data_IF_268668679504
#
_entry.id   IF_268668679504
#
_cell.length_a   1.000
_cell.length_b   1.000
_cell.length_c   1.000
_cell.angle_alpha   90.00
_cell.angle_beta   90.00
_cell.angle_gamma   90.00
#
_symmetry.space_group_name_H-M   'P 1'
#
loop_
_entity.id
_entity.type
_entity.pdbx_description
1 polymer ?
#
# COMPACT_ATOMS: atom_id res chain seq x y z
N UNK A 1 -41.57 74.92 20.90
CA UNK A 1 -40.01 75.63 20.02
C UNK A 1 -40.13 74.85 18.72
N UNK A 2 -39.78 75.57 17.96
CA UNK A 2 -39.69 74.82 16.42
C UNK A 2 -38.53 74.80 16.03
N UNK A 3 -38.33 73.32 15.64
CA UNK A 3 -36.80 73.49 14.82
C UNK A 3 -37.12 72.41 13.30
N UNK A 4 -36.70 72.84 12.41
CA UNK A 4 -36.61 72.74 10.53
C UNK A 4 -36.26 71.43 10.18
N UNK A 5 -37.20 70.82 9.97
CA UNK A 5 -36.76 69.65 8.36
C UNK A 5 -35.23 70.12 7.80
N UNK A 6 -34.24 68.97 7.90
CA UNK A 6 -33.29 69.30 6.65
C UNK A 6 -33.96 68.22 5.60
N UNK A 7 -34.29 68.44 4.34
CA UNK A 7 -33.92 67.92 3.56
C UNK A 7 -33.34 66.93 2.88
N UNK A 8 -32.83 66.02 2.63
CA UNK A 8 -31.68 65.03 2.02
C UNK A 8 -31.68 65.11 0.28
N UNK A 9 -30.97 65.49 -0.18
CA UNK A 9 -30.49 65.87 -1.44
C UNK A 9 -29.88 64.22 -1.75
N UNK A 10 -30.48 63.02 -2.87
CA UNK A 10 -30.03 62.33 -3.35
C UNK A 10 -29.44 62.54 -4.58
N UNK A 11 -28.39 61.97 -4.77
CA UNK A 11 -27.43 62.41 -6.04
C UNK A 11 -26.86 61.44 -6.48
N UNK A 12 -27.97 61.17 -7.42
CA UNK A 12 -28.62 59.87 -8.48
C UNK A 12 -26.96 59.74 -9.48
N UNK A 13 -25.84 58.78 -8.98
CA UNK A 13 -24.77 58.74 -9.65
C UNK A 13 -25.09 57.92 -11.08
N UNK A 14 -25.36 58.02 -12.30
CA UNK A 14 -25.30 57.39 -13.57
C UNK A 14 -24.04 56.66 -13.46
N UNK A 15 -24.21 55.14 -13.93
CA UNK A 15 -23.66 54.25 -14.45
C UNK A 15 -23.91 54.20 -15.78
N UNK A 16 -22.68 54.60 -16.42
CA UNK A 16 -22.63 54.42 -18.16
C UNK A 16 -22.77 52.78 -17.63
N UNK A 17 -23.22 52.12 -18.58
CA UNK A 17 -22.71 51.11 -19.18
C UNK A 17 -22.11 50.35 -20.34
N UNK A 18 -20.70 50.60 -20.04
CA UNK A 18 -19.56 49.91 -21.38
C UNK A 18 -20.06 48.38 -21.49
N UNK A 19 -20.77 47.93 -22.93
CA UNK A 19 -21.10 46.88 -23.43
C UNK A 19 -19.52 45.83 -23.56
N UNK A 20 -18.65 45.50 -23.09
CA UNK A 20 -17.56 45.08 -23.36
C UNK A 20 -17.93 43.90 -23.88
N UNK A 21 -17.60 43.69 -25.19
CA UNK A 21 -17.97 42.56 -26.38
C UNK A 21 -16.76 41.61 -25.96
N UNK A 22 -16.61 40.58 -25.14
CA UNK A 22 -15.62 39.44 -24.94
C UNK A 22 -16.31 38.35 -26.40
N UNK A 23 -15.18 39.13 -27.09
CA UNK A 23 -14.76 37.70 -28.27
C UNK A 23 -14.07 36.35 -27.69
N UNK A 24 -14.74 35.64 -27.17
CA UNK A 24 -14.33 34.48 -26.58
C UNK A 24 -13.39 33.41 -28.04
N UNK A 25 -11.79 34.36 -27.94
CA UNK A 25 -11.21 33.24 -28.59
C UNK A 25 -11.24 31.70 -27.98
N UNK A 26 -10.73 31.12 -29.46
CA UNK A 26 -10.26 29.50 -28.41
C UNK A 26 -9.21 29.63 -27.87
N UNK A 27 -8.79 28.60 -26.48
CA UNK A 27 -8.15 29.06 -25.26
C UNK A 27 -6.93 28.16 -26.00
N UNK A 28 -5.91 28.38 -26.34
CA UNK A 28 -4.72 27.18 -26.82
C UNK A 28 -4.78 26.56 -25.57
N UNK A 29 -5.17 25.31 -25.44
CA UNK A 29 -4.63 24.21 -24.75
C UNK A 29 -3.30 23.77 -25.40
N UNK A 30 -2.38 23.82 -24.22
CA UNK A 30 -1.07 23.41 -24.32
C UNK A 30 -1.12 21.69 -24.81
N UNK A 31 -0.77 22.08 -26.22
CA UNK A 31 -0.13 20.59 -27.01
C UNK A 31 1.34 20.33 -26.55
N UNK A 32 1.36 19.44 -25.71
CA UNK A 32 2.78 18.62 -25.70
C UNK A 32 3.72 18.80 -25.15
N UNK A 33 3.05 19.18 -23.79
CA UNK A 33 4.12 18.87 -22.46
C UNK A 33 4.42 17.73 -22.39
N UNK A 34 5.42 17.02 -22.60
CA UNK A 34 5.95 15.54 -21.96
C UNK A 34 6.00 16.06 -20.50
N UNK A 35 5.15 15.57 -19.73
CA UNK A 35 5.68 15.26 -18.55
C UNK A 35 6.34 14.89 -17.79
N UNK A 36 7.82 15.78 -17.42
CA UNK A 36 9.55 15.01 -17.43
C UNK A 36 9.05 14.03 -16.06
N UNK A 37 8.46 12.79 -16.20
CA UNK A 37 9.10 11.68 -15.34
C UNK A 37 10.21 12.48 -14.05
N UNK A 38 10.17 12.54 -13.64
CA UNK A 38 10.74 12.55 -12.14
C UNK A 38 12.11 11.89 -12.31
N UNK A 39 13.23 12.23 -12.36
CA UNK A 39 14.78 11.68 -12.09
C UNK A 39 14.66 10.20 -10.81
N UNK A 40 14.99 9.20 -11.72
CA UNK A 40 15.11 8.15 -10.65
C UNK A 40 15.52 7.72 -9.31
N UNK A 41 16.44 8.97 -9.17
CA UNK A 41 16.98 9.82 -8.20
C UNK A 41 16.89 10.70 -6.94
N UNK A 42 14.91 10.83 -7.23
CA UNK A 42 15.07 11.37 -6.11
C UNK A 42 14.77 10.48 -4.61
N UNK A 43 16.01 10.53 -3.87
CA UNK A 43 16.45 9.47 -3.07
C UNK A 43 15.36 9.38 -2.20
N UNK A 44 14.80 7.69 -1.71
CA UNK A 44 13.88 7.56 -0.84
C UNK A 44 14.12 8.38 0.75
N UNK A 45 14.24 8.71 1.00
CA UNK A 45 14.41 9.72 2.32
C UNK A 45 13.82 9.06 3.48
N UNK A 46 13.41 7.89 3.12
CA UNK A 46 12.80 6.39 4.33
C UNK A 46 14.04 5.90 4.03
N UNK A 47 14.11 5.03 3.22
CA UNK A 47 15.55 4.13 3.05
C UNK A 47 16.61 4.54 3.69
N UNK A 48 17.25 6.12 2.98
CA UNK A 48 18.17 6.44 3.81
C UNK A 48 18.35 6.92 5.02
N UNK A 49 17.12 7.07 5.52
CA UNK A 49 17.06 7.50 7.22
C UNK A 49 16.95 6.07 7.62
N UNK A 50 16.36 5.42 7.56
CA UNK A 50 15.97 3.82 8.46
C UNK A 50 17.21 3.05 8.57
N UNK A 51 17.93 2.90 7.48
CA UNK A 51 18.83 2.08 7.03
C UNK A 51 20.23 3.22 7.99
N UNK A 52 20.21 4.33 8.24
CA UNK A 52 21.07 4.98 9.43
C UNK A 52 20.64 5.22 10.37
N UNK A 53 19.53 4.55 10.99
CA UNK A 53 19.48 4.36 12.37
C UNK A 53 20.19 2.68 12.84
N UNK A 54 20.50 1.72 12.25
CA UNK A 54 20.89 0.46 12.34
C UNK A 54 20.08 -0.21 13.30
N UNK A 55 20.75 -1.13 13.47
CA UNK A 55 19.68 -2.68 13.99
C UNK A 55 18.50 -3.24 13.38
N UNK A 56 17.38 -3.07 14.28
CA UNK A 56 15.89 -3.85 13.71
C UNK A 56 15.08 -2.93 12.77
N UNK A 57 15.69 -1.76 12.59
CA UNK A 57 14.82 -0.70 11.57
C UNK A 57 15.70 -0.41 10.15
N UNK A 58 17.33 -0.64 10.46
CA UNK A 58 17.41 -0.74 9.02
C UNK A 58 17.42 -1.89 7.95
N UNK A 59 17.12 -2.93 8.73
CA UNK A 59 16.84 -4.58 8.08
C UNK A 59 15.58 -4.35 6.78
N UNK A 60 14.69 -3.40 7.54
CA UNK A 60 13.55 -2.84 6.23
C UNK A 60 14.35 -2.54 5.05
N UNK A 61 15.31 -1.66 5.65
CA UNK A 61 15.61 -0.67 3.83
C UNK A 61 17.11 -1.31 3.82
N UNK A 62 17.52 -2.66 4.12
CA UNK A 62 18.40 -3.24 3.41
C UNK A 62 18.05 -4.19 2.73
N UNK A 63 17.28 -4.60 2.53
CA UNK A 63 16.43 -5.69 2.08
C UNK A 63 14.88 -5.23 0.97
N UNK A 64 14.52 -3.65 1.22
CA UNK A 64 13.65 -3.21 0.14
C UNK A 64 14.01 -2.94 -1.46
N UNK A 65 15.53 -3.54 -1.81
CA UNK A 65 15.38 -3.77 -3.19
C UNK A 65 15.05 -4.82 -4.03
N UNK A 66 14.79 -5.97 -3.00
CA UNK A 66 14.50 -7.26 -3.59
C UNK A 66 12.96 -7.47 -3.49
N UNK A 67 12.36 -6.26 -3.10
CA UNK A 67 10.54 -6.38 -3.04
C UNK A 67 10.06 -6.35 -4.49
N UNK A 68 9.53 -7.23 -4.70
CA UNK A 68 8.40 -6.77 -5.88
C UNK A 68 7.91 -5.19 -5.80
N UNK A 69 7.48 -4.61 -5.07
CA UNK A 69 6.68 -3.77 -4.89
C UNK A 69 7.76 -2.18 -5.65
N UNK A 70 8.58 -2.26 -5.36
CA UNK A 70 9.85 -1.38 -5.28
C UNK A 70 9.93 -1.75 -6.78
N UNK A 71 10.16 -2.78 -7.16
CA UNK A 71 9.91 -2.95 -8.72
C UNK A 71 9.42 -2.28 -9.76
N UNK A 72 8.10 -2.41 -9.11
CA UNK A 72 6.56 -1.51 -9.67
C UNK A 72 6.49 0.19 -9.02
N UNK A 73 7.80 0.33 -8.88
CA UNK A 73 7.92 2.16 -8.47
C UNK A 73 7.07 2.53 -7.14
N UNK A 74 6.04 0.89 -6.23
CA UNK A 74 5.24 1.37 -5.20
C UNK A 74 6.81 1.25 -3.72
N UNK A 75 7.10 2.75 -3.54
CA UNK A 75 8.02 2.65 -2.28
C UNK A 75 7.47 2.62 -0.78
N UNK A 76 8.58 3.08 0.36
CA UNK A 76 7.93 3.09 1.77
C UNK A 76 6.71 3.27 1.91
N UNK A 77 6.66 5.00 1.27
CA UNK A 77 5.11 5.66 1.41
C UNK A 77 3.82 4.81 0.53
N UNK A 78 4.00 4.14 -0.32
CA UNK A 78 3.19 3.31 -1.33
C UNK A 78 2.46 2.43 0.26
N UNK A 79 2.95 1.87 0.77
CA UNK A 79 2.84 0.63 1.69
C UNK A 79 2.65 1.78 3.36
N UNK A 80 3.38 2.33 3.67
CA UNK A 80 3.35 3.06 5.03
C UNK A 80 3.17 4.11 5.03
N UNK A 81 2.67 4.89 3.97
CA UNK A 81 2.13 6.64 4.35
C UNK A 81 3.08 7.52 4.37
N UNK A 82 3.10 8.89 5.35
CA UNK A 82 3.99 9.32 5.05
C UNK A 82 4.05 10.55 4.28
N UNK A 83 4.92 11.40 4.69
CA UNK A 83 5.83 12.39 3.53
C UNK A 83 7.31 11.63 3.14
N UNK A 84 7.70 11.23 1.99
CA UNK A 84 8.98 11.13 1.40
C UNK A 84 10.05 11.89 1.23
N UNK A 85 9.59 12.88 1.08
CA UNK A 85 10.69 14.20 1.01
C UNK A 85 10.92 14.76 2.07
N UNK A 86 10.79 14.41 3.43
CA UNK A 86 10.85 14.65 4.93
C UNK A 86 12.08 13.33 5.18
N UNK A 87 13.15 13.85 5.73
CA UNK A 87 14.18 13.05 6.68
C UNK A 87 13.63 12.92 8.05
N UNK A 88 13.08 13.74 8.63
CA UNK A 88 13.04 13.79 10.11
C UNK A 88 11.53 12.99 10.41
N UNK A 89 11.08 12.97 12.20
CA UNK A 89 10.23 11.89 12.42
C UNK A 89 9.12 12.65 12.10
N UNK A 90 8.85 13.90 11.59
CA UNK A 90 7.56 14.93 10.65
C UNK A 90 7.83 13.84 9.71
N UNK A 91 8.04 13.31 9.09
CA UNK A 91 7.75 12.08 7.84
C UNK A 91 6.89 11.16 8.36
N UNK A 92 6.66 10.87 9.42
CA UNK A 92 5.41 9.96 10.48
C UNK A 92 4.34 10.33 10.63
N UNK A 93 4.19 11.88 9.72
CA UNK A 93 3.04 12.45 10.31
C UNK A 93 1.94 11.92 10.45
N UNK A 94 0.94 11.44 11.17
CA UNK A 94 -0.50 10.64 10.51
C UNK A 94 -1.45 11.93 9.72
N UNK A 95 -1.36 13.03 9.85
CA UNK A 95 -1.66 13.96 8.81
C UNK A 95 -1.13 13.82 7.17
N UNK A 96 -0.36 13.42 7.30
CA UNK A 96 0.26 12.89 6.21
C UNK A 96 -0.02 11.91 5.13
N UNK A 97 -0.77 10.76 6.26
CA UNK A 97 -1.42 10.11 5.71
C UNK A 97 -0.60 8.28 6.42
N UNK A 98 0.30 8.92 7.10
CA UNK A 98 1.34 7.62 7.49
C UNK A 98 0.69 6.38 8.47
N UNK A 99 0.68 5.69 8.24
CA UNK A 99 0.11 3.91 8.52
C UNK A 99 1.02 3.15 9.83
N UNK A 100 1.82 3.73 9.15
CA UNK A 100 3.37 2.69 10.44
C UNK A 100 3.07 1.22 9.71
N UNK A 101 3.46 0.21 11.00
CA UNK A 101 3.25 -1.07 10.95
C UNK A 101 2.23 -1.56 11.11
N UNK A 102 1.19 -2.55 10.12
CA UNK A 102 0.01 -2.76 10.70
C UNK A 102 0.14 -3.71 11.48
N UNK A 103 -1.08 -4.22 12.66
CA UNK A 103 -1.12 -5.26 13.67
C UNK A 103 -1.07 -6.48 12.65
N UNK A 104 -1.35 -7.55 13.06
CA UNK A 104 -0.78 -9.25 12.79
C UNK A 104 -2.66 -8.92 11.84
N UNK A 105 -3.56 -9.05 12.75
CA UNK A 105 -4.98 -9.16 11.83
C UNK A 105 -5.22 -8.25 11.18
N UNK A 106 -5.18 -6.96 11.06
CA UNK A 106 -5.26 -5.90 9.52
C UNK A 106 -4.67 -6.24 8.65
N UNK A 107 -3.55 -7.10 8.60
CA UNK A 107 -2.61 -7.70 7.20
C UNK A 107 -3.26 -8.27 6.44
N UNK A 108 -4.35 -9.23 5.74
CA UNK A 108 -5.12 -9.09 4.82
C UNK A 108 -5.95 -8.30 4.28
N UNK A 109 -6.04 -6.79 5.03
CA UNK A 109 -7.22 -6.14 4.81
C UNK A 109 -5.92 -4.87 3.90
N UNK A 110 -5.06 -4.79 4.58
CA UNK A 110 -3.80 -3.66 4.29
C UNK A 110 -3.06 -4.33 2.96
N UNK A 111 -2.71 -5.87 2.91
CA UNK A 111 -2.70 -6.16 1.35
C UNK A 111 -3.57 -5.54 -0.17
N UNK A 112 -5.00 -6.21 0.71
CA UNK A 112 -6.08 -6.42 -0.48
C UNK A 112 -6.65 -5.12 -0.58
N UNK A 113 -5.71 -4.05 0.11
CA UNK A 113 -6.71 -2.87 -0.75
C UNK A 113 -5.84 -2.38 -1.89
N UNK A 114 -4.72 -2.98 -2.44
CA UNK A 114 -4.76 -3.05 -3.39
C UNK A 114 -4.99 -4.26 -4.83
N UNK A 115 -4.25 -5.31 -3.73
CA UNK A 115 -4.21 -6.74 -4.31
C UNK A 115 -5.67 -7.40 -4.36
N UNK A 116 -6.81 -6.96 -4.03
CA UNK A 116 -8.19 -6.84 -4.09
C UNK A 116 -9.13 -6.10 -5.09
N UNK A 117 -7.99 -4.85 -5.32
CA UNK A 117 -8.38 -4.13 -6.38
C UNK A 117 -8.44 -4.02 -7.86
N UNK A 118 -8.90 -4.43 -8.86
CA UNK A 118 -8.81 -4.70 -10.19
C UNK A 118 -8.69 -3.44 -11.00
N UNK A 119 -9.00 -2.26 -10.61
CA UNK A 119 -8.49 -0.84 -11.33
C UNK A 119 -7.66 -0.80 -10.55
N UNK A 120 -6.82 -0.83 -9.64
CA UNK A 120 -5.57 -0.46 -9.05
C UNK A 120 -4.42 -1.31 -9.87
N UNK A 121 -4.80 -2.91 -9.57
CA UNK A 121 -3.75 -3.76 -10.19
C UNK A 121 -3.52 -3.83 -11.66
N UNK A 122 -4.76 -3.45 -12.65
CA UNK A 122 -4.39 -3.39 -14.11
C UNK A 122 -2.96 -2.64 -14.82
N UNK A 123 -3.25 -1.22 -13.53
CA UNK A 123 -2.26 -0.59 -13.88
C UNK A 123 -0.56 -0.94 -14.05
N UNK A 124 -0.33 -2.16 -13.04
CA UNK A 124 1.16 -2.79 -13.10
C UNK A 124 0.78 -3.98 -13.85
N UNK A 125 0.07 -5.08 -14.07
CA UNK A 125 0.13 -5.84 -14.53
C UNK A 125 -1.54 -6.81 -15.20
N UNK A 126 -2.17 -6.40 -15.84
CA UNK A 126 -3.29 -7.04 -16.13
C UNK A 126 -4.05 -8.44 -15.79
N UNK A 127 -3.26 -9.51 -15.86
CA UNK A 127 -3.33 -10.66 -15.87
C UNK A 127 -2.92 -11.48 -14.65
N UNK A 128 -2.88 -9.96 -13.34
CA UNK A 128 -2.94 -10.35 -12.07
C UNK A 128 -4.15 -10.91 -11.63
N UNK A 129 -4.37 -11.72 -10.47
CA UNK A 129 -5.43 -12.01 -10.27
C UNK A 129 -5.44 -11.10 -8.47
N UNK A 130 -7.13 -10.78 -9.24
CA UNK A 130 -7.49 -9.71 -7.61
C UNK A 130 -8.42 -10.51 -6.63
N UNK A 131 -8.69 -11.67 -6.83
CA UNK A 131 -9.80 -12.55 -5.87
C UNK A 131 -8.57 -12.95 -4.79
N UNK A 132 -6.97 -12.59 -4.67
CA UNK A 132 -6.78 -13.07 -3.55
C UNK A 132 -7.27 -13.04 -1.82
N UNK A 133 -7.73 -11.67 -1.76
CA UNK A 133 -8.08 -11.33 -0.52
C UNK A 133 -9.81 -11.83 0.01
N UNK A 134 -10.94 -12.41 -1.32
CA UNK A 134 -11.71 -13.10 -1.13
C UNK A 134 -11.44 -14.36 -0.56
N UNK A 135 -10.40 -15.16 -1.55
CA UNK A 135 -10.08 -16.28 -0.86
C UNK A 135 -9.70 -16.86 0.26
N UNK A 136 -9.01 -15.41 0.10
CA UNK A 136 -8.49 -15.75 1.96
C UNK A 136 -9.43 -15.98 2.88
N UNK A 137 -10.19 -14.76 2.72
CA UNK A 137 -11.18 -14.57 3.88
C UNK A 137 -12.29 -15.98 4.07
N UNK A 138 -12.47 -16.72 2.84
CA UNK A 138 -13.25 -17.99 2.76
C UNK A 138 -12.17 -19.26 3.13
N UNK A 139 -10.89 -18.91 3.61
CA UNK A 139 -10.05 -20.07 3.87
C UNK A 139 -10.03 -20.41 5.25
N UNK A 140 -9.31 -21.42 5.86
CA UNK A 140 -9.37 -22.10 7.04
C UNK A 140 -8.57 -21.11 7.69
N UNK A 141 -7.54 -20.35 6.96
CA UNK A 141 -7.11 -19.37 7.83
C UNK A 141 -7.64 -18.21 8.34
N UNK A 142 -8.17 -17.82 7.05
CA UNK A 142 -9.19 -16.43 6.87
C UNK A 142 -10.18 -16.26 8.07
N UNK A 143 -10.86 -17.11 8.60
CA UNK A 143 -11.89 -18.01 8.98
C UNK A 143 -11.85 -17.64 10.48
N UNK A 144 -10.54 -18.90 10.90
CA UNK A 144 -10.09 -18.24 12.10
C UNK A 144 -9.47 -16.91 12.89
N UNK A 145 -8.94 -16.61 11.63
CA UNK A 145 -8.17 -14.74 11.95
C UNK A 145 -9.60 -14.05 12.44
N UNK A 146 -10.75 -14.31 11.58
CA UNK A 146 -12.10 -13.39 12.24
C UNK A 146 -12.58 -13.68 13.04
N UNK A 147 -12.12 -14.76 13.93
CA UNK A 147 -12.61 -15.75 15.33
C UNK A 147 -11.49 -15.51 16.42
N UNK A 148 -10.74 -14.54 15.97
CA UNK A 148 -9.50 -13.68 16.67
C UNK A 148 -8.08 -14.66 16.90
N UNK A 149 -8.26 -15.46 16.34
CA UNK A 149 -6.85 -16.63 16.35
C UNK A 149 -5.62 -16.25 15.44
N UNK A 150 -4.72 -15.23 16.27
CA UNK A 150 -3.98 -14.70 15.75
C UNK A 150 -2.95 -15.43 15.41
N UNK A 151 -3.01 -16.87 16.05
CA UNK A 151 -2.02 -17.79 15.64
C UNK A 151 -1.78 -18.47 13.55
N UNK A 152 -3.10 -18.28 13.02
CA UNK A 152 -3.07 -18.71 11.77
C UNK A 152 -2.22 -17.49 10.68
N UNK A 153 -1.97 -18.27 9.56
CA UNK A 153 -1.60 -17.51 8.44
C UNK A 153 -1.95 -16.31 8.07
N UNK A 154 -1.38 -15.20 7.74
CA UNK A 154 -1.46 -13.93 7.01
C UNK A 154 -1.01 -13.91 5.63
N UNK A 155 -1.21 -12.86 4.53
CA UNK A 155 -0.52 -13.19 3.75
C UNK A 155 1.36 -12.56 3.84
N UNK A 156 1.56 -11.93 4.87
CA UNK A 156 2.92 -12.09 5.24
C UNK A 156 3.69 -13.80 5.89
N UNK A 157 2.76 -14.82 6.10
CA UNK A 157 3.07 -15.79 6.34
C UNK A 157 3.46 -16.52 5.69
N UNK A 158 3.33 -16.44 4.26
CA UNK A 158 3.65 -17.34 3.52
C UNK A 158 4.97 -16.33 2.22
N UNK A 159 4.21 -14.90 2.72
CA UNK A 159 4.99 -14.11 1.54
C UNK A 159 6.25 -13.40 1.86
N UNK A 160 6.63 -13.50 3.24
CA UNK A 160 7.09 -12.01 3.76
C UNK A 160 6.70 -11.16 3.74
N UNK A 161 7.87 -10.24 4.02
CA UNK A 161 7.69 -8.58 4.00
C UNK A 161 9.01 -8.02 4.07
N UNK A 162 9.58 -6.77 3.41
CA UNK A 162 10.57 -6.73 3.09
C UNK A 162 12.36 -7.64 2.97
N UNK A 163 11.70 -8.32 2.11
CA UNK A 163 10.71 -8.01 0.87
C UNK A 163 10.05 -8.85 1.15
N UNK A 164 8.89 -8.48 0.31
CA UNK A 164 8.06 -9.61 -0.51
C UNK A 164 8.26 -9.71 -2.20
N UNK A 165 9.26 -11.20 -2.53
CA UNK A 165 9.57 -11.27 -3.51
C UNK A 165 8.11 -11.87 -4.34
N UNK A 166 8.30 -11.65 -6.00
CA UNK A 166 8.05 -12.34 -6.64
C UNK A 166 7.52 -13.38 -6.77
N UNK A 167 6.77 -13.78 -6.99
CA UNK A 167 5.84 -15.64 -7.01
C UNK A 167 6.86 -16.47 -7.47
N UNK A 168 7.29 -16.04 -8.82
CA UNK A 168 7.86 -16.55 -10.10
C UNK A 168 9.52 -16.41 -9.71
N UNK A 169 10.32 -16.16 -8.65
CA UNK A 169 11.59 -16.35 -8.20
C UNK A 169 11.71 -17.30 -7.37
N UNK A 170 12.77 -18.22 -8.10
CA UNK A 170 13.49 -19.28 -7.18
C UNK A 170 13.67 -19.02 -5.20
N UNK A 171 13.80 -17.65 -5.66
CA UNK A 171 14.06 -17.10 -3.98
C UNK A 171 12.71 -17.01 -3.36
N UNK A 172 11.70 -16.66 -3.68
CA UNK A 172 10.74 -16.46 -2.79
C UNK A 172 10.03 -17.86 -2.42
N UNK A 173 9.56 -17.83 -0.98
CA UNK A 173 8.89 -18.91 -0.11
C UNK A 173 7.65 -19.64 -0.67
N UNK A 174 7.25 -18.49 -1.97
CA UNK A 174 5.60 -18.91 -2.40
C UNK A 174 6.36 -19.39 -3.86
N UNK A 175 7.63 -19.45 -4.26
CA UNK A 175 7.57 -20.62 -5.57
C UNK A 175 7.21 -22.21 -5.35
N UNK A 176 6.74 -22.26 -6.61
CA UNK A 176 5.87 -23.89 -6.41
C UNK A 176 6.73 -24.75 -5.74
N UNK A 177 8.49 -24.40 -6.02
CA UNK A 177 8.98 -26.04 -5.38
C UNK A 177 8.82 -25.63 -3.82
N UNK A 178 8.87 -24.24 -3.35
CA UNK A 178 9.23 -23.73 -2.43
C UNK A 178 8.05 -23.78 -1.32
N UNK A 179 6.78 -23.91 -1.92
CA UNK A 179 5.60 -23.60 -1.13
C UNK A 179 5.25 -25.05 0.35
N UNK A 180 5.67 -26.27 -0.18
CA UNK A 180 6.02 -27.29 0.88
C UNK A 180 6.71 -26.89 2.42
N UNK A 181 7.80 -26.28 1.75
CA UNK A 181 8.45 -25.72 2.65
C UNK A 181 8.11 -25.04 3.45
N UNK A 182 7.19 -23.90 2.99
CA UNK A 182 6.47 -23.13 3.47
C UNK A 182 5.71 -22.96 4.77
N UNK A 183 4.38 -23.91 4.17
CA UNK A 183 3.54 -24.62 4.84
C UNK A 183 4.02 -25.32 5.75
N UNK A 184 5.04 -26.17 5.90
CA UNK A 184 5.86 -27.14 7.16
C UNK A 184 6.32 -26.47 8.09
N UNK A 185 7.10 -24.90 7.94
CA UNK A 185 6.97 -23.53 9.03
C UNK A 185 6.30 -23.92 10.43
N UNK A 186 4.68 -24.28 9.72
CA UNK A 186 3.76 -24.14 11.05
C UNK A 186 3.34 -25.25 10.75
N UNK A 187 3.13 -26.27 9.47
CA UNK A 187 1.95 -27.70 9.87
C UNK A 187 3.21 -28.33 10.18
N UNK A 188 4.38 -28.61 10.34
CA UNK A 188 5.50 -29.73 11.00
C UNK A 188 5.24 -29.51 12.20
N UNK A 189 4.65 -28.88 12.80
CA UNK A 189 5.48 -27.93 14.67
C UNK A 189 3.85 -28.70 15.08
N UNK A 190 4.52 -29.95 16.15
CA UNK A 190 3.41 -30.60 16.40
C UNK A 190 2.76 -29.57 17.76
N UNK A 191 3.69 -28.94 18.16
CA UNK A 191 3.16 -27.95 19.38
C UNK A 191 1.77 -26.40 19.04
N UNK A 192 2.16 -26.07 17.72
CA UNK A 192 1.13 -25.15 17.30
C UNK A 192 0.42 -26.41 16.74
N UNK A 193 0.09 -27.10 15.90
CA UNK A 193 -0.41 -28.18 15.56
C UNK A 193 -1.78 -29.07 16.31
N UNK A 194 -1.04 -29.16 17.72
CA UNK A 194 -2.04 -29.52 18.87
C UNK A 194 -3.27 -29.21 19.09
N UNK A 195 -3.70 -27.52 19.32
CA UNK A 195 -4.49 -27.07 19.09
C UNK A 195 -5.43 -27.27 18.23
N UNK A 196 -5.31 -27.58 17.05
CA UNK A 196 -6.09 -27.81 15.83
C UNK A 196 -6.37 -29.09 15.46
N UNK A 197 -5.97 -30.00 16.05
CA UNK A 197 -5.65 -31.27 16.09
C UNK A 197 -5.31 -31.87 14.37
N UNK A 198 -4.84 -31.00 13.73
CA UNK A 198 -4.05 -31.19 12.40
C UNK A 198 -2.96 -32.05 12.69
N UNK A 199 -2.74 -33.34 11.56
CA UNK A 199 -1.39 -34.09 11.86
C UNK A 199 0.15 -33.26 11.45
N UNK A 200 0.73 -33.10 11.60
CA UNK A 200 2.27 -32.83 11.30
C UNK A 200 2.88 -33.72 10.42
N UNK A 201 2.97 -34.57 10.00
CA UNK A 201 3.29 -35.88 9.23
C UNK A 201 3.24 -35.18 7.54
N UNK A 202 2.62 -34.02 7.29
CA UNK A 202 2.02 -33.93 5.95
C UNK A 202 3.16 -33.61 4.80
N UNK A 203 4.08 -32.41 5.19
CA UNK A 203 5.51 -32.25 4.63
C UNK A 203 6.50 -33.70 4.05
N UNK A 204 6.14 -34.63 5.78
CA UNK A 204 6.99 -35.93 5.12
C UNK A 204 6.70 -36.62 4.50
N UNK A 205 5.36 -36.75 4.27
CA UNK A 205 4.56 -37.67 3.23
C UNK A 205 4.82 -37.15 2.12
N UNK A 206 4.19 -35.90 1.95
CA UNK A 206 4.40 -35.49 0.68
C UNK A 206 6.05 -35.04 0.12
N UNK A 207 6.98 -35.58 0.60
CA UNK A 207 8.25 -35.33 0.54
C UNK A 207 8.73 -36.97 -0.04
N UNK A 208 8.33 -37.82 0.45
CA UNK A 208 7.97 -39.43 0.40
C UNK A 208 7.41 -39.57 -0.87
N UNK A 209 6.54 -38.99 -1.55
CA UNK A 209 5.13 -39.11 -2.47
C UNK A 209 6.55 -38.83 -3.99
N UNK A 210 5.07 -38.79 -4.76
CA UNK A 210 5.74 -38.77 -6.43
C UNK A 210 5.61 -37.09 -6.89
N UNK A 211 5.16 -36.32 -5.64
CA UNK A 211 5.00 -34.93 -5.83
C UNK A 211 6.18 -33.86 -5.42
N UNK A 212 6.44 -34.57 -4.42
CA UNK A 212 8.11 -34.02 -3.27
C UNK A 212 8.56 -32.85 -3.01
#
# INVERSE_FOLDING_TARGET
MIRPRAALLVLLVAVAAGALTLTAGPIPLPVGGRVRAAPASARDSCTNCHDGLGGRLAVPAENIPYDAHTRSELRCAGCHGGDPTRVGMDAHDPAAGFRGKPRYEQIPQFCGRCHGDPAFMRRFNPSLPTDQLARYLTSQHGQRLAKGDLRVAVCISCHGVHPVRPVNEGTSPVFSTNVPATCARCHSDTARMKPYGIPTTQFAEYRESVHG
#
